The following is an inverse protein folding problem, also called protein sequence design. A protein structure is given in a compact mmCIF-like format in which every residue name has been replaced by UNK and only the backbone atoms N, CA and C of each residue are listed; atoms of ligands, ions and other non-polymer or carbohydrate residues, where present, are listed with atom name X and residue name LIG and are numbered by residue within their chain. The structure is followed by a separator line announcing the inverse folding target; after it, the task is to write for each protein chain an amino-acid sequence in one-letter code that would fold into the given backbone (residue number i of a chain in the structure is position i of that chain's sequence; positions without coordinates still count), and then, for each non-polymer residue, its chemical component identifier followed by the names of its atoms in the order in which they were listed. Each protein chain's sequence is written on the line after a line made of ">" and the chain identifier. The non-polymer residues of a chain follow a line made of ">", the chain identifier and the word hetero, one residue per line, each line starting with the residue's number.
data_IF_855096659476
#
_entry.id   IF_855096659476
#
_cell.length_a   1.000
_cell.length_b   1.000
_cell.length_c   1.000
_cell.angle_alpha   90.00
_cell.angle_beta   90.00
_cell.angle_gamma   90.00
#
_symmetry.space_group_name_H-M   'P 1'
#
loop_
_entity.id
_entity.type
_entity.pdbx_description
1 polymer ?
#
# COMPACT_ATOMS: atom_id res chain seq x y z
N UNK A 1 -4.54 8.64 20.30
CA UNK A 1 -3.89 7.55 18.95
C UNK A 1 -3.31 6.63 19.58
N UNK A 2 -1.95 6.94 20.65
CA UNK A 2 -1.59 5.80 21.13
C UNK A 2 -2.23 4.90 21.86
N UNK A 3 -3.32 5.41 22.85
CA UNK A 3 -4.44 4.79 23.94
C UNK A 3 -5.01 3.97 23.05
N UNK A 4 -5.71 4.02 21.73
CA UNK A 4 -6.24 3.39 20.85
C UNK A 4 -5.39 2.44 20.28
N UNK A 5 -3.86 2.56 19.92
CA UNK A 5 -2.90 1.28 19.82
C UNK A 5 -2.92 -0.07 20.83
N UNK A 6 -2.43 0.83 21.79
CA UNK A 6 -2.34 -0.20 23.31
C UNK A 6 -3.58 -0.78 23.06
N UNK A 7 -4.95 -0.19 23.08
CA UNK A 7 -6.43 -0.96 23.63
C UNK A 7 -6.13 -2.44 22.76
N UNK A 8 -5.81 -1.76 21.38
CA UNK A 8 -5.93 -3.09 20.07
C UNK A 8 -4.97 -4.13 20.06
N UNK A 9 -3.95 -3.82 20.71
CA UNK A 9 -2.64 -4.55 20.81
C UNK A 9 -3.17 -5.85 21.64
N UNK A 10 -3.21 -4.86 23.08
CA UNK A 10 -3.82 -5.33 24.51
C UNK A 10 -5.36 -6.59 24.27
N UNK A 11 -6.03 -6.71 23.28
CA UNK A 11 -7.24 -6.77 22.62
C UNK A 11 -7.75 -7.88 21.65
N UNK A 12 -5.96 -8.21 21.30
CA UNK A 12 -5.37 -9.13 19.74
C UNK A 12 -6.70 -8.42 18.27
N UNK A 13 -6.48 -6.92 18.61
CA UNK A 13 -6.78 -7.13 17.18
C UNK A 13 -5.81 -6.66 16.35
N UNK A 14 -4.62 -6.05 16.61
CA UNK A 14 -3.22 -6.54 16.12
C UNK A 14 -2.13 -6.61 16.77
N UNK A 15 -0.91 -6.86 16.41
CA UNK A 15 0.18 -7.37 16.33
C UNK A 15 1.19 -6.62 15.78
N UNK A 16 2.48 -5.95 16.11
CA UNK A 16 3.53 -5.62 15.09
C UNK A 16 4.36 -7.13 14.88
N UNK A 17 4.17 -6.87 13.06
CA UNK A 17 4.60 -8.14 12.44
C UNK A 17 6.39 -8.36 13.23
N UNK A 18 6.51 -9.81 13.47
CA UNK A 18 7.41 -10.34 14.07
C UNK A 18 8.01 -9.52 15.35
N UNK A 19 7.00 -9.20 16.17
CA UNK A 19 7.51 -8.28 17.40
C UNK A 19 8.29 -9.11 18.16
N UNK A 20 8.70 -10.43 18.41
CA UNK A 20 9.62 -11.50 18.91
C UNK A 20 11.30 -11.52 18.40
N UNK A 21 11.09 -10.75 17.65
CA UNK A 21 12.58 -10.65 16.60
C UNK A 21 12.50 -8.62 16.81
N UNK A 22 12.08 -7.81 17.07
CA UNK A 22 12.09 -6.42 17.38
C UNK A 22 11.14 -5.99 16.82
N UNK A 23 10.33 -6.81 15.73
CA UNK A 23 9.46 -6.34 14.52
C UNK A 23 9.76 -5.34 13.52
N UNK A 24 8.57 -5.14 12.84
CA UNK A 24 8.97 -4.33 11.73
C UNK A 24 8.00 -3.11 11.78
N UNK A 25 8.62 -1.78 11.66
CA UNK A 25 8.15 -0.65 11.79
C UNK A 25 7.11 -0.26 10.90
N UNK A 26 6.21 0.33 11.29
CA UNK A 26 4.83 0.05 10.19
C UNK A 26 4.35 -0.59 9.75
N UNK A 27 4.40 -2.19 10.14
CA UNK A 27 4.38 -3.62 9.85
C UNK A 27 3.06 -4.27 10.40
N UNK A 28 1.77 -4.84 10.74
CA UNK A 28 1.16 -5.51 11.71
C UNK A 28 0.33 -6.31 11.29
N UNK A 29 0.16 -7.14 12.26
CA UNK A 29 0.07 -8.66 11.52
C UNK A 29 -1.76 -8.64 12.86
N UNK A 30 -3.16 -9.01 11.94
CA UNK A 30 -4.01 -8.72 12.55
C UNK A 30 -4.30 -10.18 13.58
N UNK A 31 -4.61 -9.35 14.73
CA UNK A 31 -4.96 -10.92 15.49
C UNK A 31 -6.31 -11.46 15.51
N UNK A 32 -6.64 -12.22 16.45
CA UNK A 32 -8.29 -12.73 16.46
C UNK A 32 -9.74 -11.87 16.24
N UNK A 33 -9.51 -10.90 16.91
CA UNK A 33 -10.52 -10.07 17.14
C UNK A 33 -10.28 -9.02 15.71
N UNK A 34 -9.12 -8.73 15.07
CA UNK A 34 -8.37 -7.59 14.66
C UNK A 34 -9.60 -8.64 12.63
N UNK A 35 -8.85 -9.78 12.19
CA UNK A 35 -8.98 -10.65 11.44
C UNK A 35 -10.77 -10.66 11.34
N UNK A 36 -11.55 -10.75 12.16
CA UNK A 36 -12.81 -10.75 12.74
C UNK A 36 -13.52 -9.28 11.99
N UNK A 37 -13.08 -8.48 12.35
CA UNK A 37 -13.45 -7.09 12.16
C UNK A 37 -13.36 -6.56 10.66
N UNK A 38 -12.01 -7.20 10.33
CA UNK A 38 -11.21 -6.89 8.82
C UNK A 38 -12.20 -7.58 7.99
N UNK A 39 -12.78 -8.62 8.46
CA UNK A 39 -13.11 -9.63 7.09
C UNK A 39 -14.80 -8.94 7.47
N UNK A 40 -15.31 -8.95 8.19
CA UNK A 40 -16.55 -8.00 8.12
C UNK A 40 -16.95 -6.86 7.58
N UNK A 41 -15.77 -6.05 7.63
CA UNK A 41 -15.61 -4.98 6.96
C UNK A 41 -15.80 -5.26 5.32
N UNK A 42 -14.86 -6.22 4.80
CA UNK A 42 -14.71 -6.30 3.62
C UNK A 42 -16.20 -6.85 3.01
N UNK A 43 -16.54 -7.88 3.89
CA UNK A 43 -18.12 -8.52 3.29
C UNK A 43 -18.77 -7.27 3.29
N UNK A 44 -19.31 -6.34 4.22
CA UNK A 44 -20.02 -5.65 3.99
C UNK A 44 -19.99 -4.04 2.81
N UNK A 45 -18.35 -4.23 2.55
CA UNK A 45 -18.34 -3.32 1.48
C UNK A 45 -18.69 -3.93 0.27
N UNK A 46 -17.98 -5.20 0.08
CA UNK A 46 -18.47 -6.33 -1.44
C UNK A 46 -19.78 -6.24 -1.34
N UNK A 47 -21.01 -6.58 -0.41
CA UNK A 47 -21.66 -6.73 -0.28
C UNK A 47 -22.57 -5.05 -0.81
N UNK A 48 -22.15 -3.91 -0.82
CA UNK A 48 -22.81 -2.54 -1.01
C UNK A 48 -22.37 -2.28 -2.04
N UNK A 49 -21.19 -2.61 -2.74
CA UNK A 49 -20.97 -2.28 -3.73
C UNK A 49 -20.65 -3.03 -5.28
N UNK A 50 -20.87 -4.23 -4.98
CA UNK A 50 -21.03 -5.33 -6.05
C UNK A 50 -22.26 -6.29 -6.05
N UNK A 51 -22.63 -6.36 -5.04
CA UNK A 51 -24.06 -7.37 -4.64
C UNK A 51 -25.13 -6.77 -4.97
N UNK A 52 -25.51 -5.42 -4.30
CA UNK A 52 -26.40 -4.58 -4.41
C UNK A 52 -26.85 -3.64 -5.46
N UNK A 53 -25.60 -4.21 -6.39
CA UNK A 53 -25.51 -3.20 -8.01
C UNK A 53 -25.65 -4.21 -9.33
N UNK A 54 -26.08 -3.84 -10.36
CA UNK A 54 -26.67 -4.82 -11.36
C UNK A 54 -25.06 -4.04 -12.00
N UNK A 55 -24.66 -2.58 -12.34
CA UNK A 55 -23.75 -1.78 -13.42
C UNK A 55 -22.35 -2.16 -12.62
N UNK A 56 -22.09 -2.89 -11.75
CA UNK A 56 -20.94 -3.30 -11.32
C UNK A 56 -20.09 -4.83 -11.54
N UNK A 57 -18.79 -5.33 -11.44
CA UNK A 57 -18.65 -6.47 -10.93
C UNK A 57 -17.15 -6.60 -10.20
N UNK A 58 -16.96 -7.32 -9.65
CA UNK A 58 -16.03 -7.66 -8.42
C UNK A 58 -14.73 -7.92 -9.11
N UNK A 59 -13.08 -7.29 -9.08
CA UNK A 59 -11.99 -8.19 -9.42
C UNK A 59 -11.18 -8.15 -8.42
N UNK A 60 -10.61 -9.37 -7.80
CA UNK A 60 -9.77 -9.62 -7.09
C UNK A 60 -8.19 -9.32 -7.92
N UNK A 61 -7.44 -8.61 -7.82
CA UNK A 61 -6.11 -8.66 -8.60
C UNK A 61 -5.17 -9.30 -7.73
N UNK A 62 -3.51 -9.57 -8.26
CA UNK A 62 -2.92 -10.08 -8.57
C UNK A 62 -1.84 -8.93 -7.57
N UNK A 63 -1.33 -9.31 -6.43
CA UNK A 63 -0.61 -7.83 -5.27
C UNK A 63 0.70 -7.92 -5.76
N UNK A 64 1.17 -8.51 -6.77
CA UNK A 64 2.33 -8.91 -7.74
C UNK A 64 2.01 -8.05 -8.82
N UNK A 65 2.81 -7.35 -9.23
CA UNK A 65 2.37 -6.42 -10.56
C UNK A 65 3.45 -6.28 -11.45
N UNK A 66 3.26 -6.48 -12.82
CA UNK A 66 4.36 -6.18 -13.28
C UNK A 66 5.33 -4.60 -13.91
N UNK A 67 6.02 -4.87 -13.79
CA UNK A 67 6.77 -3.71 -14.58
C UNK A 67 6.40 -2.84 -15.70
N UNK A 68 6.13 -3.30 -16.49
CA UNK A 68 5.38 -2.77 -17.68
C UNK A 68 4.22 -1.70 -17.02
N UNK A 69 3.40 -2.41 -16.79
CA UNK A 69 1.68 -1.79 -15.64
C UNK A 69 2.30 0.02 -15.09
N UNK A 70 3.46 -0.06 -14.35
CA UNK A 70 4.16 0.54 -13.55
C UNK A 70 5.19 1.67 -14.31
N UNK A 71 5.54 1.51 -15.64
CA UNK A 71 6.04 2.52 -16.40
C UNK A 71 5.06 2.99 -17.38
N UNK A 72 4.47 2.04 -17.97
CA UNK A 72 3.39 2.92 -18.94
C UNK A 72 2.23 3.79 -17.86
N UNK A 73 2.07 3.55 -16.82
CA UNK A 73 1.66 4.41 -15.88
C UNK A 73 1.99 5.39 -14.95
N UNK A 74 3.48 5.36 -15.18
CA UNK A 74 4.36 6.40 -15.02
C UNK A 74 4.83 6.53 -13.81
N UNK A 75 4.33 5.60 -12.36
CA UNK A 75 4.54 5.41 -11.28
C UNK A 75 6.07 4.72 -11.30
N UNK A 76 6.92 4.20 -11.83
CA UNK A 76 8.35 3.99 -12.24
C UNK A 76 9.18 4.98 -12.00
N UNK A 77 8.86 6.67 -12.51
CA UNK A 77 9.77 7.33 -12.72
C UNK A 77 9.17 8.65 -11.44
N UNK A 78 7.48 8.28 -11.32
CA UNK A 78 7.42 9.66 -10.38
C UNK A 78 6.88 9.28 -9.13
N UNK A 79 7.09 7.72 -8.73
CA UNK A 79 6.20 7.45 -7.76
C UNK A 79 7.59 7.18 -6.05
N UNK A 80 8.20 8.71 -6.11
CA UNK A 80 9.01 8.83 -5.34
C UNK A 80 8.85 10.09 -4.08
N UNK A 81 9.33 9.84 -2.64
CA UNK A 81 9.46 11.04 -1.87
C UNK A 81 10.78 11.70 -2.24
N UNK A 82 11.02 12.66 -2.12
CA UNK A 82 12.41 12.93 -1.47
C UNK A 82 12.11 13.04 -0.02
N UNK A 83 13.57 12.72 0.62
CA UNK A 83 13.36 12.25 2.09
C UNK A 83 14.67 12.78 2.68
N UNK A 84 14.45 13.47 3.82
CA UNK A 84 15.56 14.56 4.28
C UNK A 84 15.54 13.76 5.88
N UNK A 85 16.67 13.54 6.32
CA UNK A 85 17.42 12.81 7.59
C UNK A 85 17.82 14.02 8.45
N UNK A 86 17.18 14.12 9.57
CA UNK A 86 17.73 15.39 10.50
C UNK A 86 19.20 14.72 11.18
N UNK A 87 20.03 15.40 10.73
CA UNK A 87 21.55 15.18 11.83
C UNK A 87 21.90 14.98 13.28
N UNK A 88 20.86 15.87 13.73
CA UNK A 88 20.65 15.77 15.42
C UNK A 88 20.18 15.01 15.96
N UNK A 89 18.81 14.48 15.50
CA UNK A 89 17.96 13.47 16.09
C UNK A 89 17.41 12.43 15.73
N UNK A 90 18.28 12.25 14.36
CA UNK A 90 18.41 11.10 13.25
C UNK A 90 16.77 10.71 12.85
N UNK A 91 16.18 11.93 12.96
CA UNK A 91 14.76 11.52 12.67
C UNK A 91 14.40 11.61 10.97
N UNK A 92 13.67 10.80 9.92
CA UNK A 92 13.39 10.65 8.88
C UNK A 92 12.26 11.79 8.57
N UNK A 93 11.92 12.24 7.44
CA UNK A 93 10.87 12.87 7.12
C UNK A 93 10.62 13.38 5.47
N UNK A 94 9.50 13.55 5.25
CA UNK A 94 9.82 13.98 3.65
C UNK A 94 10.27 15.70 3.56
N UNK A 95 10.65 16.10 2.42
CA UNK A 95 11.32 17.33 2.38
C UNK A 95 10.35 18.63 2.82
N UNK A 96 8.66 18.30 2.32
CA UNK A 96 7.74 19.39 2.33
C UNK A 96 7.48 19.35 4.04
N UNK A 97 7.62 18.63 4.37
CA UNK A 97 7.69 18.64 6.44
C UNK A 97 8.71 19.45 7.04
N UNK A 98 9.27 19.94 6.40
CA UNK A 98 10.75 20.79 6.82
C UNK A 98 10.08 22.37 6.79
N UNK A 99 9.31 22.66 7.72
CA UNK A 99 8.92 24.61 7.73
C UNK A 99 9.97 24.61 8.41
N UNK A 100 10.27 26.18 7.38
CA UNK A 100 11.01 26.85 7.60
C UNK A 100 12.90 26.25 7.18
N UNK A 101 13.27 24.85 6.73
CA UNK A 101 14.15 24.37 6.26
C UNK A 101 14.58 23.59 7.81
N UNK A 102 13.27 23.51 9.03
CA UNK A 102 13.99 22.90 10.00
C UNK A 102 13.32 21.67 10.27
N UNK A 103 13.60 20.47 11.04
CA UNK A 103 13.53 19.00 11.69
C UNK A 103 11.74 19.39 12.40
N UNK A 104 10.70 18.79 11.98
CA UNK A 104 9.16 19.18 13.17
C UNK A 104 9.64 18.27 14.12
N UNK A 105 10.59 17.39 14.43
CA UNK A 105 11.00 16.70 15.59
C UNK A 105 11.19 17.33 16.80
N UNK A 106 12.59 18.15 16.26
CA UNK A 106 13.83 18.93 17.19
C UNK A 106 13.91 20.23 16.71
N UNK A 107 12.93 20.80 15.73
CA UNK A 107 13.72 22.24 15.21
C UNK A 107 14.86 22.76 14.82
N UNK A 108 15.82 21.49 14.64
CA UNK A 108 17.42 21.60 14.06
C UNK A 108 17.40 21.88 12.34
N UNK A 109 18.11 23.01 11.92
CA UNK A 109 18.18 23.16 10.55
C UNK A 109 19.46 22.44 10.17
N UNK A 110 20.10 21.37 10.75
CA UNK A 110 21.09 20.58 10.34
C UNK A 110 20.19 19.06 9.79
N UNK A 111 20.24 19.70 9.09
CA UNK A 111 19.49 18.59 7.75
C UNK A 111 20.32 17.82 6.50
N UNK A 112 19.75 16.96 6.11
CA UNK A 112 20.79 16.36 4.95
C UNK A 112 19.92 16.74 3.55
N UNK A 113 20.95 16.87 2.39
CA UNK A 113 19.86 17.18 0.84
C UNK A 113 19.03 16.05 0.63
N UNK A 114 17.79 16.52 0.21
CA UNK A 114 16.71 15.99 -0.55
C UNK A 114 17.28 14.52 -1.04
N UNK A 115 16.94 13.23 -0.56
CA UNK A 115 16.90 12.21 -1.73
C UNK A 115 15.67 11.20 -1.91
N UNK A 116 15.73 10.71 -3.30
CA UNK A 116 14.67 10.17 -3.77
C UNK A 116 14.63 8.89 -2.76
N UNK A 117 13.27 8.62 -2.64
CA UNK A 117 13.19 7.03 -1.70
C UNK A 117 11.92 6.64 -2.69
N UNK A 118 12.40 5.62 -3.56
CA UNK A 118 11.27 4.78 -4.35
C UNK A 118 10.04 4.13 -3.00
N UNK A 119 9.04 4.42 -3.59
CA UNK A 119 7.75 3.96 -2.27
C UNK A 119 7.48 2.60 -2.65
N UNK A 120 7.64 1.79 -3.93
CA UNK A 120 7.08 0.63 -4.10
C UNK A 120 7.96 -0.34 -3.57
N UNK A 121 7.77 -1.43 -3.36
CA UNK A 121 8.16 -2.74 -2.96
C UNK A 121 8.44 -3.46 -4.31
N UNK A 122 9.74 -3.69 -4.23
CA UNK A 122 10.22 -4.59 -5.89
C UNK A 122 10.57 -5.87 -5.06
N UNK A 123 10.67 -7.00 -5.82
CA UNK A 123 10.95 -8.12 -5.75
C UNK A 123 11.15 -8.78 -6.89
N UNK A 124 11.92 -9.79 -6.59
CA UNK A 124 12.60 -10.59 -7.92
C UNK A 124 11.50 -11.79 -7.96
N UNK A 125 11.69 -11.99 -9.42
CA UNK A 125 10.59 -13.30 -9.94
C UNK A 125 11.53 -14.11 -10.87
N UNK A 126 11.11 -15.43 -10.42
CA UNK A 126 11.80 -16.53 -11.13
C UNK A 126 13.32 -16.76 -10.25
N UNK A 127 13.90 -18.18 -11.04
CA UNK A 127 14.65 -18.80 -9.71
C UNK A 127 15.82 -18.17 -9.65
N UNK A 128 16.59 -16.67 -10.53
CA UNK A 128 17.51 -16.70 -10.32
C UNK A 128 16.77 -15.13 -10.51
N UNK A 129 18.01 -14.35 -9.57
CA UNK A 129 18.40 -12.83 -9.25
C UNK A 129 19.15 -12.26 -10.10
N UNK A 130 18.98 -11.89 -11.12
CA UNK A 130 20.15 -11.09 -11.91
C UNK A 130 19.31 -9.82 -12.08
N UNK A 131 18.66 -9.56 -11.49
CA UNK A 131 18.02 -8.31 -11.52
C UNK A 131 17.21 -8.21 -12.92
N UNK A 132 17.18 -8.69 -13.96
CA UNK A 132 16.67 -8.38 -15.16
C UNK A 132 15.24 -8.96 -14.90
N UNK A 133 14.88 -9.95 -13.93
CA UNK A 133 13.14 -10.48 -13.74
C UNK A 133 12.59 -9.80 -12.20
N UNK A 134 11.43 -9.15 -12.17
CA UNK A 134 11.52 -7.83 -10.98
C UNK A 134 9.69 -7.80 -11.47
N UNK A 135 9.32 -8.01 -10.52
CA UNK A 135 7.55 -7.45 -10.28
C UNK A 135 7.74 -6.68 -8.84
N UNK A 136 6.55 -5.59 -8.78
CA UNK A 136 6.40 -4.57 -7.61
C UNK A 136 5.09 -5.52 -6.94
N UNK A 137 5.07 -5.22 -5.79
CA UNK A 137 4.23 -5.19 -4.85
C UNK A 137 3.29 -3.80 -5.50
N UNK A 138 1.93 -3.80 -5.66
CA UNK A 138 0.83 -3.06 -6.37
C UNK A 138 1.30 -1.54 -5.13
N UNK A 139 1.29 -0.43 -6.15
CA UNK A 139 1.02 1.02 -5.03
C UNK A 139 0.05 1.18 -4.80
N UNK A 140 -1.30 0.82 -5.69
CA UNK A 140 -2.83 1.09 -5.68
C UNK A 140 -3.33 -0.28 -6.57
N UNK A 141 -4.66 -0.02 -6.70
CA UNK A 141 -5.54 -1.07 -7.07
C UNK A 141 -5.59 -0.23 -8.63
N UNK A 142 -5.92 0.68 -9.15
CA UNK A 142 -6.35 1.39 -10.11
C UNK A 142 -5.99 0.58 -11.30
N UNK A 143 -4.61 0.03 -11.27
CA UNK A 143 -3.56 0.08 -12.86
C UNK A 143 -4.41 -1.50 -13.30
N UNK A 144 -4.58 -2.66 -12.41
CA UNK A 144 -4.68 -3.58 -12.37
C UNK A 144 -6.62 -3.68 -12.85
N UNK A 145 -7.33 -2.53 -12.40
CA UNK A 145 -8.48 -2.08 -12.90
C UNK A 145 -8.60 -1.95 -14.34
N UNK A 146 -7.69 -0.85 -14.81
CA UNK A 146 -7.54 -0.97 -16.61
C UNK A 146 -6.82 -2.24 -17.32
N UNK A 147 -6.23 -3.07 -16.78
CA UNK A 147 -5.15 -3.81 -17.32
C UNK A 147 -6.23 -5.22 -17.37
N UNK A 148 -7.33 -5.54 -16.79
CA UNK A 148 -8.52 -6.53 -16.63
C UNK A 148 -9.84 -5.84 -17.35
N UNK A 149 -9.69 -4.60 -17.90
CA UNK A 149 -10.87 -4.51 -18.19
C UNK A 149 -11.55 -5.20 -19.34
N UNK A 150 -10.93 -5.67 -20.45
CA UNK A 150 -11.25 -6.63 -21.59
C UNK A 150 -11.43 -8.10 -21.34
N UNK A 151 -10.82 -8.58 -20.08
CA UNK A 151 -11.04 -9.63 -19.52
C UNK A 151 -12.59 -10.10 -18.86
N UNK A 152 -12.43 -8.12 -18.08
CA UNK A 152 -13.85 -8.37 -17.73
C UNK A 152 -15.13 -8.71 -18.75
N UNK A 153 -14.91 -7.61 -19.57
CA UNK A 153 -15.81 -7.27 -20.92
C UNK A 153 -16.12 -8.54 -21.55
N UNK A 154 -15.12 -9.64 -21.88
CA UNK A 154 -15.56 -10.37 -22.45
C UNK A 154 -15.93 -11.79 -21.45
N UNK A 155 -15.80 -11.60 -20.24
CA UNK A 155 -16.12 -12.46 -19.64
C UNK A 155 -17.37 -12.63 -19.01
N UNK A 156 -18.29 -11.13 -19.25
CA UNK A 156 -19.30 -10.75 -18.47
C UNK A 156 -20.13 -10.80 -19.89
N UNK A 157 -21.70 -10.49 -19.77
CA UNK A 157 -22.72 -10.47 -20.34
C UNK A 157 -23.05 -8.98 -19.89
N UNK A 158 -22.59 -8.41 -19.45
CA UNK A 158 -23.32 -6.89 -19.16
C UNK A 158 -22.59 -5.97 -20.31
N UNK A 159 -23.97 -5.17 -20.50
CA UNK A 159 -23.59 -4.22 -21.54
C UNK A 159 -22.78 -2.48 -21.33
N UNK A 160 -22.91 -2.24 -19.96
CA UNK A 160 -22.62 -1.37 -19.44
C UNK A 160 -21.67 -1.48 -18.00
N UNK A 161 -20.35 -0.91 -17.89
CA UNK A 161 -19.98 -1.88 -16.64
C UNK A 161 -18.59 -1.05 -16.28
N UNK A 162 -19.27 -0.84 -14.83
CA UNK A 162 -18.24 -0.85 -14.08
C UNK A 162 -17.54 -1.95 -13.18
N UNK A 163 -16.39 -2.06 -12.48
CA UNK A 163 -16.02 -2.67 -11.95
C UNK A 163 -14.93 -1.99 -10.72
N UNK A 164 -14.70 -2.79 -9.53
CA UNK A 164 -13.81 -2.28 -8.73
C UNK A 164 -13.13 -3.67 -7.94
N UNK A 165 -11.79 -3.11 -7.19
CA UNK A 165 -11.35 -4.05 -6.45
C UNK A 165 -11.12 -4.01 -5.57
N UNK A 166 -10.50 -4.99 -4.78
CA UNK A 166 -10.90 -4.91 -3.28
C UNK A 166 -9.43 -4.30 -2.65
N UNK A 167 -9.83 -2.97 -2.29
CA UNK A 167 -9.30 -1.80 -2.11
C UNK A 167 -8.99 -1.37 -0.59
N UNK A 168 -10.06 -2.69 0.58
CA UNK A 168 -9.89 -2.66 1.62
C UNK A 168 -8.68 -3.14 1.95
N UNK A 169 -7.37 -3.60 1.16
CA UNK A 169 -6.26 -4.12 1.73
C UNK A 169 -5.30 -3.03 1.78
N UNK A 170 -5.63 -1.35 1.74
CA UNK A 170 -5.20 -0.35 1.81
C UNK A 170 -4.99 0.48 2.85
#
# INVERSE_FOLDING_TARGET
>A
MEDLVSLCKRRGFIFQSSEIYGGLQGIYDYGPLGVELKNNLKSSWWKSMIYDRDDVEGLDASILTSRHVLKYSGHEDTFSDPLVDCRNCKNRFRSDQATDGKCPACGSSDLTEPRPFNLMFKTTVGPVDDGSNYAYLRPETAQQIFTNFKNILDSTSKTCLLYTSDAADE
#
